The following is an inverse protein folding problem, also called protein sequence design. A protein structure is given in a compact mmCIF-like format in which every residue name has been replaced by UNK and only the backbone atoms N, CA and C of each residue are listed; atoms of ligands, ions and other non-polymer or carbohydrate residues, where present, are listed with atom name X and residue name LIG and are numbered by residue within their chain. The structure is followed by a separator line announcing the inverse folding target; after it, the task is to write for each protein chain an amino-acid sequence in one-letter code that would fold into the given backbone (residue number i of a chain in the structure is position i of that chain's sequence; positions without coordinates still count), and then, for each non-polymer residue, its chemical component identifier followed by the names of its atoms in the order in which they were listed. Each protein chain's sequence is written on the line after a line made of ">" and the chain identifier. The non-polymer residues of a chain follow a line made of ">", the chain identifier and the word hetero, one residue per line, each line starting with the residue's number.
data_IF_764180084613
#
_entry.id   IF_764180084613
#
_cell.length_a   1.000
_cell.length_b   1.000
_cell.length_c   1.000
_cell.angle_alpha   90.00
_cell.angle_beta   90.00
_cell.angle_gamma   90.00
#
_symmetry.space_group_name_H-M   'P 1'
#
loop_
_entity.id
_entity.type
_entity.pdbx_description
1 polymer ?
#
# COMPACT_ATOMS: atom_id res chain seq x y z
N UNK A 1 -35.06 35.75 -44.80
CA UNK A 1 -34.85 34.88 -44.55
C UNK A 1 -34.58 34.33 -42.61
N UNK A 2 -36.04 34.10 -42.48
CA UNK A 2 -35.60 34.01 -40.76
C UNK A 2 -35.84 32.80 -40.31
N UNK A 3 -34.21 32.26 -39.51
CA UNK A 3 -33.50 31.24 -39.00
C UNK A 3 -34.40 31.27 -37.46
N UNK A 4 -35.51 30.54 -37.44
CA UNK A 4 -35.95 30.22 -36.15
C UNK A 4 -35.04 29.35 -35.61
N UNK A 5 -34.30 30.03 -34.76
CA UNK A 5 -33.18 29.17 -33.73
C UNK A 5 -34.17 28.62 -32.67
N UNK A 6 -34.23 27.59 -32.70
CA UNK A 6 -35.01 26.49 -31.84
C UNK A 6 -33.82 26.03 -30.69
N UNK A 7 -33.88 26.92 -29.45
CA UNK A 7 -33.23 26.94 -28.44
C UNK A 7 -33.90 26.12 -27.23
N UNK A 8 -33.72 24.95 -27.59
CA UNK A 8 -34.55 23.69 -26.39
C UNK A 8 -33.19 23.52 -25.54
N UNK A 9 -33.81 24.07 -24.36
CA UNK A 9 -33.34 24.26 -22.80
C UNK A 9 -33.31 22.99 -22.69
N UNK A 10 -32.09 22.77 -21.57
CA UNK A 10 -32.09 21.16 -20.96
C UNK A 10 -33.20 21.22 -19.54
N UNK A 11 -33.98 20.11 -19.43
CA UNK A 11 -34.82 20.30 -18.37
C UNK A 11 -34.12 19.48 -17.02
N UNK A 12 -34.54 20.43 -16.25
CA UNK A 12 -34.14 19.81 -14.66
C UNK A 12 -34.23 18.19 -14.33
N UNK A 13 -35.33 17.31 -15.43
CA UNK A 13 -35.59 16.27 -15.55
C UNK A 13 -34.01 15.40 -16.10
N UNK A 14 -33.78 15.94 -17.23
CA UNK A 14 -32.82 15.34 -17.89
C UNK A 14 -31.34 15.40 -16.90
N UNK A 15 -31.25 16.44 -16.05
CA UNK A 15 -30.19 16.66 -14.86
C UNK A 15 -30.14 15.48 -13.60
N UNK A 16 -31.55 15.41 -13.38
CA UNK A 16 -32.25 14.51 -12.59
C UNK A 16 -31.50 13.09 -12.34
N UNK A 17 -31.83 12.73 -13.76
CA UNK A 17 -32.26 11.24 -14.33
C UNK A 17 -30.57 10.73 -14.39
N UNK A 18 -29.71 11.61 -14.59
CA UNK A 18 -28.08 11.63 -14.87
C UNK A 18 -27.87 11.56 -13.14
N UNK A 19 -27.95 12.18 -12.47
CA UNK A 19 -27.00 12.28 -11.22
C UNK A 19 -27.73 11.03 -10.48
N UNK A 20 -29.10 10.30 -10.71
CA UNK A 20 -29.74 9.33 -9.86
C UNK A 20 -28.98 8.22 -10.39
N UNK A 21 -28.49 7.75 -11.77
CA UNK A 21 -27.72 7.00 -12.73
C UNK A 21 -26.22 7.08 -12.21
N UNK A 22 -25.38 8.27 -12.45
CA UNK A 22 -24.23 8.51 -11.63
C UNK A 22 -24.55 7.82 -9.83
N UNK A 23 -25.31 8.03 -9.21
CA UNK A 23 -25.70 7.30 -8.18
C UNK A 23 -25.74 5.67 -7.60
N UNK A 24 -26.07 5.57 -8.76
CA UNK A 24 -26.35 3.98 -9.13
C UNK A 24 -25.29 3.40 -8.58
N UNK A 25 -24.32 4.11 -10.11
CA UNK A 25 -23.09 3.54 -10.30
C UNK A 25 -22.06 3.69 -9.33
N UNK A 26 -22.30 4.77 -8.75
CA UNK A 26 -21.49 4.88 -7.60
C UNK A 26 -21.66 4.04 -6.53
N UNK A 27 -22.15 3.77 -6.50
CA UNK A 27 -22.86 2.56 -5.20
C UNK A 27 -22.27 1.24 -5.15
N UNK A 28 -22.26 0.62 -6.28
CA UNK A 28 -21.73 -0.11 -6.46
C UNK A 28 -20.22 -0.32 -7.12
N UNK A 29 -19.46 0.77 -7.60
CA UNK A 29 -17.63 0.90 -7.45
C UNK A 29 -17.44 1.38 -6.76
N UNK A 30 -18.10 1.93 -5.03
CA UNK A 30 -16.99 2.07 -3.95
C UNK A 30 -16.51 0.54 -3.34
N UNK A 31 -17.36 0.11 -3.05
CA UNK A 31 -17.20 -1.53 -1.81
C UNK A 31 -15.96 -1.82 -2.84
N UNK A 32 -15.93 -2.07 -4.14
CA UNK A 32 -14.75 -2.81 -4.88
C UNK A 32 -13.53 -2.05 -4.64
N UNK A 33 -13.70 -0.69 -5.12
CA UNK A 33 -12.37 0.18 -4.93
C UNK A 33 -11.55 0.80 -3.79
N UNK A 34 -12.40 0.18 -2.41
CA UNK A 34 -11.52 -0.05 -1.02
C UNK A 34 -10.89 -1.10 -1.07
N UNK A 35 -11.83 -2.24 -1.58
CA UNK A 35 -10.76 -3.31 -1.77
C UNK A 35 -9.83 -3.78 -1.92
N UNK A 36 -9.65 -3.11 -3.36
CA UNK A 36 -8.32 -3.29 -4.36
C UNK A 36 -7.11 -2.20 -3.68
N UNK A 37 -7.80 -1.13 -3.17
CA UNK A 37 -6.68 -0.20 -2.32
C UNK A 37 -6.09 -0.70 -1.15
N UNK A 38 -6.67 -1.48 -0.08
CA UNK A 38 -6.30 -2.29 1.03
C UNK A 38 -5.66 -3.82 0.22
N UNK A 39 -5.76 -4.18 -0.68
CA UNK A 39 -4.79 -5.22 -0.80
C UNK A 39 -3.54 -4.84 -1.68
N UNK A 40 -3.59 -3.30 -2.79
CA UNK A 40 -2.32 -3.01 -2.65
C UNK A 40 -1.55 -2.59 -1.46
N UNK A 41 -2.19 -2.58 -0.58
CA UNK A 41 -1.36 -1.72 0.52
C UNK A 41 -0.51 -2.59 0.83
N UNK A 42 -1.01 -3.94 1.10
CA UNK A 42 -1.04 -5.55 1.36
C UNK A 42 0.15 -6.00 0.96
N UNK A 43 -0.08 -5.98 -0.61
CA UNK A 43 1.16 -6.40 -1.45
C UNK A 43 2.71 -5.81 -1.16
N UNK A 44 2.10 -4.26 -1.10
CA UNK A 44 3.54 -3.18 -0.95
C UNK A 44 4.22 -3.45 0.62
N UNK A 45 3.32 -3.81 1.74
CA UNK A 45 3.43 -4.37 3.07
C UNK A 45 4.58 -5.47 2.77
N UNK A 46 4.09 -6.98 2.09
CA UNK A 46 4.86 -7.58 2.25
C UNK A 46 6.10 -7.15 1.22
N UNK A 47 6.18 -6.86 0.12
CA UNK A 47 7.35 -6.43 -0.73
C UNK A 47 8.27 -5.57 0.31
N UNK A 48 7.78 -4.77 1.44
CA UNK A 48 8.48 -3.84 2.18
C UNK A 48 9.15 -4.74 3.31
N UNK A 49 8.56 -5.64 3.79
CA UNK A 49 8.94 -6.45 4.93
C UNK A 49 10.29 -7.49 4.00
N UNK A 50 9.60 -7.92 3.11
CA UNK A 50 10.79 -9.11 2.05
C UNK A 50 11.80 -7.91 2.22
N UNK A 51 11.84 -7.01 1.37
CA UNK A 51 13.16 -6.07 1.18
C UNK A 51 14.32 -5.91 2.58
N UNK A 52 13.32 -5.24 3.30
CA UNK A 52 14.30 -5.13 4.70
C UNK A 52 14.60 -6.25 5.09
N UNK A 53 14.07 -7.41 5.07
CA UNK A 53 14.49 -8.46 6.18
C UNK A 53 15.90 -9.01 4.90
N UNK A 54 15.82 -9.24 3.88
CA UNK A 54 17.14 -8.94 2.95
C UNK A 54 18.08 -8.01 3.05
N UNK A 55 17.71 -6.72 3.67
CA UNK A 55 18.95 -5.95 3.88
C UNK A 55 19.82 -6.76 5.18
N UNK A 56 18.55 -6.76 6.03
CA UNK A 56 18.93 -6.92 7.35
C UNK A 56 19.84 -8.28 7.48
N UNK A 57 19.68 -9.62 6.26
CA UNK A 57 20.95 -10.44 6.14
C UNK A 57 21.92 -10.16 5.58
N UNK A 58 21.88 -9.20 4.42
CA UNK A 58 23.11 -8.28 4.25
C UNK A 58 23.96 -8.06 5.30
N UNK A 59 23.36 -7.07 6.32
CA UNK A 59 23.77 -6.08 7.36
C UNK A 59 24.47 -7.45 8.37
N UNK A 60 23.64 -8.37 8.71
CA UNK A 60 24.36 -9.39 9.60
C UNK A 60 25.41 -10.12 9.00
N UNK A 61 25.29 -10.29 7.17
CA UNK A 61 26.36 -10.44 6.69
C UNK A 61 27.68 -9.54 7.39
N UNK A 62 27.59 -8.34 7.16
CA UNK A 62 28.67 -7.49 7.38
C UNK A 62 29.17 -7.21 8.36
N UNK A 63 28.23 -7.38 9.39
CA UNK A 63 28.41 -7.34 10.49
C UNK A 63 28.79 -8.54 11.50
N UNK A 64 29.35 -8.86 11.21
CA UNK A 64 30.22 -10.55 12.01
C UNK A 64 28.63 -11.43 12.69
N UNK A 65 27.40 -11.61 12.09
CA UNK A 65 26.61 -11.98 12.38
C UNK A 65 25.81 -11.46 13.56
N UNK A 66 25.87 -10.02 13.64
CA UNK A 66 24.84 -8.99 14.62
C UNK A 66 24.02 -8.36 13.95
N UNK A 67 22.81 -7.97 14.85
CA UNK A 67 22.05 -7.25 13.87
C UNK A 67 21.89 -5.94 14.90
N UNK A 68 21.40 -4.69 13.60
CA UNK A 68 21.02 -3.23 14.46
C UNK A 68 20.15 -3.58 15.89
N UNK A 69 20.78 -2.96 16.37
CA UNK A 69 20.34 -2.85 18.02
C UNK A 69 19.05 -2.06 17.88
N UNK A 70 17.88 -1.97 18.69
CA UNK A 70 15.91 -1.83 18.32
C UNK A 70 16.79 0.06 18.29
N UNK A 71 17.25 0.46 19.46
CA UNK A 71 17.34 2.02 18.99
C UNK A 71 18.32 2.34 17.97
N UNK A 72 19.07 1.61 17.12
CA UNK A 72 19.83 1.66 16.15
C UNK A 72 19.21 1.42 14.41
N UNK A 73 18.07 0.79 14.97
CA UNK A 73 17.17 0.37 13.78
C UNK A 73 16.82 1.08 12.74
N UNK A 74 16.10 3.03 13.38
CA UNK A 74 15.64 3.34 12.31
C UNK A 74 16.73 4.23 11.75
N UNK A 75 18.64 4.23 12.24
CA UNK A 75 19.54 4.32 11.21
C UNK A 75 19.88 3.68 10.06
N UNK A 76 19.36 2.48 10.47
CA UNK A 76 19.72 1.36 9.37
C UNK A 76 19.00 1.39 8.52
N UNK A 77 17.45 1.52 8.42
CA UNK A 77 16.45 1.95 7.35
C UNK A 77 16.65 3.39 6.65
N UNK A 78 17.59 4.11 7.36
CA UNK A 78 17.54 5.45 6.73
C UNK A 78 18.90 5.28 5.87
N UNK A 79 19.69 4.25 5.98
CA UNK A 79 20.96 3.76 5.46
C UNK A 79 20.64 4.01 3.79
N UNK A 80 21.43 4.82 2.97
CA UNK A 80 21.33 4.68 1.80
C UNK A 80 22.20 2.96 1.31
N UNK A 81 23.34 2.63 1.84
CA UNK A 81 24.08 1.58 1.78
C UNK A 81 22.86 0.21 1.26
N UNK A 82 22.16 0.17 2.51
CA UNK A 82 21.18 -0.70 2.11
C UNK A 82 19.96 -0.33 1.62
N UNK A 83 19.19 1.04 1.12
CA UNK A 83 18.41 1.36 0.72
C UNK A 83 18.48 2.99 -0.10
N UNK A 84 19.19 2.52 -1.22
CA UNK A 84 19.40 3.26 -2.23
C UNK A 84 18.19 4.43 -2.53
N UNK A 85 16.98 4.41 -2.59
CA UNK A 85 15.93 4.35 -2.56
C UNK A 85 15.07 5.00 -1.47
N UNK A 86 15.78 5.12 -0.11
CA UNK A 86 15.55 5.36 0.72
C UNK A 86 14.39 4.41 1.72
N UNK A 87 14.32 4.99 2.76
CA UNK A 87 13.74 3.78 3.58
C UNK A 87 12.26 3.64 3.34
N UNK A 88 11.87 1.90 3.43
CA UNK A 88 10.64 1.48 3.25
C UNK A 88 9.81 1.81 3.95
N UNK A 89 8.62 2.57 3.28
CA UNK A 89 7.69 3.63 3.83
C UNK A 89 6.56 2.51 4.48
N UNK A 90 5.75 2.05 5.52
CA UNK A 90 4.72 1.67 5.92
C UNK A 90 3.38 2.12 5.21
N UNK A 91 3.11 1.54 4.41
CA UNK A 91 1.47 1.74 3.91
C UNK A 91 0.23 2.03 4.62
N UNK A 92 0.24 1.63 5.68
CA UNK A 92 -0.29 1.52 6.80
C UNK A 92 -0.48 2.58 7.89
N UNK A 93 0.27 3.62 7.40
CA UNK A 93 0.71 4.58 8.21
C UNK A 93 0.46 5.74 7.91
N UNK A 94 -0.59 6.89 8.31
CA UNK A 94 -1.08 8.19 8.55
C UNK A 94 -0.58 9.15 9.23
N UNK A 95 0.08 10.18 8.87
CA UNK A 95 0.73 10.23 7.73
C UNK A 95 1.81 9.57 7.33
N UNK A 96 2.31 9.39 5.69
CA UNK A 96 3.02 8.51 5.44
C UNK A 96 4.82 8.79 6.17
N UNK A 97 4.65 9.42 6.99
CA UNK A 97 6.11 9.86 7.47
C UNK A 97 6.66 9.72 9.06
N UNK A 98 6.12 8.61 9.71
CA UNK A 98 6.73 8.11 10.62
C UNK A 98 7.40 6.57 11.87
N UNK A 99 6.72 6.15 10.97
CA UNK A 99 7.21 4.49 11.94
C UNK A 99 7.74 3.99 10.27
N UNK A 100 8.85 3.54 9.90
CA UNK A 100 9.85 2.45 9.21
C UNK A 100 9.39 1.79 10.17
N UNK A 101 8.87 0.69 9.80
CA UNK A 101 9.17 -0.94 10.47
C UNK A 101 9.64 -0.84 12.14
N UNK A 102 9.95 0.28 12.59
CA UNK A 102 10.87 0.08 13.84
C UNK A 102 10.06 -0.30 15.20
N UNK A 103 8.56 -0.61 14.90
CA UNK A 103 7.77 -1.10 15.80
C UNK A 103 7.67 -2.33 15.76
N UNK A 104 7.76 -3.04 14.73
CA UNK A 104 7.44 -4.55 14.70
C UNK A 104 8.73 -5.28 14.35
N UNK A 105 10.19 -4.44 14.51
CA UNK A 105 11.20 -5.08 14.43
C UNK A 105 11.79 -5.83 15.93
N UNK A 106 12.19 -7.05 15.38
CA UNK A 106 12.88 -7.86 16.55
C UNK A 106 14.06 -8.37 16.43
N UNK A 107 14.93 -7.43 16.86
CA UNK A 107 16.59 -7.37 17.28
C UNK A 107 17.26 -8.73 17.66
N UNK A 108 16.23 -9.71 18.39
CA UNK A 108 16.96 -11.24 19.06
C UNK A 108 16.87 -11.99 17.31
N UNK A 109 15.46 -11.99 16.87
CA UNK A 109 15.41 -12.63 15.42
C UNK A 109 15.81 -11.74 14.38
N UNK A 110 16.44 -10.93 14.23
CA UNK A 110 17.09 -9.99 13.19
C UNK A 110 15.61 -10.05 11.87
N UNK A 111 14.86 -9.63 12.72
CA UNK A 111 13.52 -9.73 11.28
C UNK A 111 12.81 -8.31 11.57
N UNK A 112 11.87 -7.53 10.43
CA UNK A 112 10.59 -7.39 10.45
C UNK A 112 9.74 -8.30 10.28
N UNK A 113 8.56 -7.84 10.91
CA UNK A 113 7.31 -8.75 10.40
C UNK A 113 6.21 -7.62 9.68
N UNK A 114 4.88 -7.80 9.17
CA UNK A 114 4.04 -7.01 8.41
C UNK A 114 3.30 -5.95 9.55
N UNK A 115 3.21 -5.01 9.55
CA UNK A 115 2.36 -3.96 10.49
C UNK A 115 0.98 -4.60 11.20
N UNK A 116 0.03 -4.87 9.84
CA UNK A 116 -0.64 -5.50 10.07
C UNK A 116 -1.12 -7.25 9.77
N UNK A 117 -1.84 -7.76 10.73
CA UNK A 117 -1.88 -9.43 10.35
C UNK A 117 -2.88 -9.49 9.18
N UNK A 118 -2.43 -9.68 7.75
CA UNK A 118 -3.74 -9.65 6.75
C UNK A 118 -4.23 -11.38 6.92
N UNK A 119 -5.60 -11.26 6.48
CA UNK A 119 -6.27 -12.38 6.63
C UNK A 119 -5.31 -13.70 5.71
N UNK A 120 -5.19 -14.73 5.50
CA UNK A 120 -4.53 -15.49 5.03
C UNK A 120 -4.36 -14.87 3.44
N UNK A 121 -3.17 -15.05 3.06
CA UNK A 121 -3.27 -14.19 1.83
C UNK A 121 -4.01 -15.48 1.06
N UNK A 122 -4.78 -15.18 0.19
CA UNK A 122 -5.92 -15.52 -1.41
C UNK A 122 -4.31 -16.06 -1.83
N UNK A 123 -3.71 -17.00 -1.81
CA UNK A 123 -2.22 -17.39 -2.48
C UNK A 123 -3.11 -18.08 -4.12
N UNK A 124 -2.84 -16.91 -5.35
CA UNK A 124 -3.03 -16.87 -6.25
C UNK A 124 -2.09 -18.50 -7.05
N UNK A 125 -0.80 -18.28 -6.31
CA UNK A 125 0.39 -19.24 -7.00
C UNK A 125 -0.07 -20.34 -6.74
N UNK A 126 -0.99 -20.95 -5.35
CA UNK A 126 -1.67 -22.68 -5.39
C UNK A 126 -2.36 -23.08 -6.20
N UNK A 127 -2.39 -22.12 -7.73
CA UNK A 127 -3.19 -23.12 -9.10
C UNK A 127 -2.08 -23.58 -10.01
N UNK A 128 -0.95 -23.48 -9.71
CA UNK A 128 -0.10 -24.06 -11.26
C UNK A 128 -0.11 -25.64 -10.14
N UNK A 129 -0.16 -26.45 -10.74
CA UNK A 129 0.35 -27.70 -9.87
C UNK A 129 1.57 -28.29 -10.85
N UNK A 130 2.13 -29.59 -10.71
CA UNK A 130 3.20 -30.03 -11.17
C UNK A 130 4.38 -29.64 -10.56
#
# INVERSE_FOLDING_TARGET
>A
MRHLSNEGGFTFVELLAVVLLLGILVLVALPNYFGAENDARREVDRANVRSVNAALALYRFRNNGTCPAAGGFAGFLADTQYFPDGAPIDPWTNPAASTPYVNTYNAALCRVQMSVAGPPAIDHTTGIGH
#
